data_IF_285018871075
#
_entry.id   IF_285018871075
#
_cell.length_a   1.000
_cell.length_b   1.000
_cell.length_c   1.000
_cell.angle_alpha   90.00
_cell.angle_beta   90.00
_cell.angle_gamma   90.00
#
_symmetry.space_group_name_H-M   'P 1'
#
loop_
_entity.id
_entity.type
_entity.pdbx_description
1 polymer ?
#
# COMPACT_ATOMS: atom_id res chain seq x y z
N UNK A 1 5.76 18.69 -11.34
CA UNK A 1 6.11 18.56 -10.82
C UNK A 1 6.48 17.59 -10.69
N UNK A 2 6.54 17.80 -10.92
CA UNK A 2 7.05 17.47 -11.12
C UNK A 2 7.64 16.63 -9.87
N UNK A 3 7.76 16.09 -10.30
CA UNK A 3 8.82 14.90 -9.88
C UNK A 3 8.12 14.35 -8.61
N UNK A 4 6.87 14.48 -8.57
CA UNK A 4 5.98 13.98 -7.31
C UNK A 4 6.55 12.33 -7.24
N UNK A 5 6.86 11.97 -6.15
CA UNK A 5 7.33 10.45 -6.12
C UNK A 5 6.20 9.95 -5.84
N UNK A 6 5.98 8.43 -6.58
CA UNK A 6 4.83 7.72 -6.97
C UNK A 6 4.81 7.10 -5.23
N UNK A 7 4.60 7.20 -4.65
CA UNK A 7 4.52 6.49 -3.11
C UNK A 7 3.33 6.84 -2.41
N UNK A 8 2.44 5.81 -1.92
CA UNK A 8 1.51 6.51 -1.07
C UNK A 8 1.73 5.56 0.29
N UNK A 9 1.67 5.54 1.53
CA UNK A 9 1.50 4.99 2.37
C UNK A 9 -0.10 5.06 2.67
N UNK A 10 -0.42 3.65 3.44
CA UNK A 10 -1.99 3.83 3.73
C UNK A 10 -2.01 2.61 5.07
N UNK A 11 -3.15 2.81 5.89
CA UNK A 11 -2.71 2.48 7.17
C UNK A 11 -3.80 1.94 6.71
N UNK A 12 -4.70 0.27 7.60
CA UNK A 12 -5.34 -0.19 7.67
C UNK A 12 -5.26 -1.44 8.73
N UNK A 13 -6.25 -1.36 9.26
CA UNK A 13 -6.52 -2.52 10.76
C UNK A 13 -7.54 -3.80 10.13
N UNK A 14 -7.59 -3.98 9.05
CA UNK A 14 -8.30 -4.90 8.28
C UNK A 14 -7.69 -5.29 7.47
N UNK A 15 -7.12 -6.63 7.74
CA UNK A 15 -6.87 -7.49 6.99
C UNK A 15 -7.50 -7.72 5.61
N UNK A 16 -8.27 -7.92 5.42
CA UNK A 16 -8.98 -8.25 4.28
C UNK A 16 -9.12 -6.90 3.05
N UNK A 17 -9.15 -5.76 3.91
CA UNK A 17 -8.63 -4.33 2.96
C UNK A 17 -7.33 -4.66 2.49
N UNK A 18 -6.66 -4.77 3.46
CA UNK A 18 -4.57 -4.83 3.07
C UNK A 18 -4.93 -6.11 1.78
N UNK A 19 -5.21 -7.23 1.75
CA UNK A 19 -5.48 -8.29 0.98
C UNK A 19 -5.62 -7.63 -0.70
N UNK A 20 -7.11 -6.65 -0.34
CA UNK A 20 -7.61 -6.03 -2.01
C UNK A 20 -7.22 -4.66 -2.04
N UNK A 21 -6.62 -3.79 -1.35
CA UNK A 21 -5.52 -3.08 -2.01
C UNK A 21 -4.38 -3.40 -2.26
N UNK A 22 -3.70 -4.56 -1.63
CA UNK A 22 -2.55 -5.22 -2.57
C UNK A 22 -2.53 -5.66 -3.93
N UNK A 23 -3.91 -6.15 -3.96
CA UNK A 23 -4.68 -6.72 -5.53
C UNK A 23 -4.13 -5.53 -6.32
N UNK A 24 -5.06 -4.69 -6.15
CA UNK A 24 -5.63 -3.58 -6.95
C UNK A 24 -4.14 -3.08 -7.48
N UNK A 25 -3.71 -2.66 -6.09
CA UNK A 25 -2.44 -1.65 -6.48
C UNK A 25 -1.11 -2.65 -7.96
N UNK A 26 -1.70 -3.82 -7.68
CA UNK A 26 -0.66 -4.97 -8.20
C UNK A 26 -1.01 -4.76 -9.60
N UNK A 27 -2.20 -4.50 -10.14
CA UNK A 27 -3.04 -4.28 -11.22
C UNK A 27 -2.72 -2.95 -11.75
N UNK A 28 -2.63 -1.88 -11.36
CA UNK A 28 -2.24 -0.65 -12.05
C UNK A 28 -0.46 -0.57 -11.56
N UNK A 29 0.34 -1.44 -11.91
CA UNK A 29 1.92 -1.52 -11.80
C UNK A 29 2.52 -0.99 -10.94
N UNK A 30 1.44 -0.92 -9.67
CA UNK A 30 2.32 -0.26 -8.03
C UNK A 30 3.10 -1.82 -7.25
N UNK A 31 4.43 -1.28 -6.61
CA UNK A 31 5.00 -2.45 -5.92
C UNK A 31 4.22 -2.26 -4.70
N UNK A 32 4.12 -3.25 -3.70
CA UNK A 32 3.56 -3.10 -2.40
C UNK A 32 4.11 -4.02 -1.55
N UNK A 33 4.46 -3.16 -0.57
CA UNK A 33 5.17 -3.70 0.88
C UNK A 33 4.71 -3.46 1.77
N UNK A 34 4.15 -4.72 2.86
CA UNK A 34 3.35 -4.58 3.96
C UNK A 34 4.28 -4.60 5.13
N UNK A 35 3.60 -3.66 5.82
CA UNK A 35 4.69 -3.87 7.10
C UNK A 35 3.24 -4.05 8.59
N UNK A 36 3.59 -4.35 9.59
CA UNK A 36 3.24 -4.34 11.07
C UNK A 36 3.40 -3.87 11.33
N UNK A 37 2.50 -3.16 12.08
CA UNK A 37 2.69 -1.44 13.16
C UNK A 37 1.73 -1.89 13.95
N UNK A 38 1.75 -3.01 14.87
CA UNK A 38 1.25 -2.55 16.55
C UNK A 38 0.36 -3.54 15.68
N UNK A 39 -1.11 -3.40 16.17
CA UNK A 39 -2.50 -3.98 15.55
C UNK A 39 -2.87 -3.34 14.50
N UNK A 40 -1.94 -2.46 13.49
CA UNK A 40 -2.57 -2.17 12.10
C UNK A 40 -1.37 -2.82 10.75
N UNK A 41 -1.67 -2.47 9.59
CA UNK A 41 -0.99 -2.80 9.01
C UNK A 41 -0.72 -1.42 8.31
N UNK A 42 0.90 -1.37 7.36
CA UNK A 42 1.17 -0.30 6.82
C UNK A 42 1.42 -0.43 5.30
N UNK A 43 0.83 -0.12 4.71
CA UNK A 43 0.84 -0.39 3.08
C UNK A 43 1.89 0.72 2.32
N UNK A 44 3.11 -0.06 2.12
CA UNK A 44 3.96 1.42 1.33
C UNK A 44 3.70 0.59 -0.42
N UNK A 45 2.89 1.46 -1.36
CA UNK A 45 2.93 1.85 -2.52
C UNK A 45 3.90 2.29 -3.42
N UNK A 46 4.57 1.75 -4.43
CA UNK A 46 5.77 2.50 -4.97
C UNK A 46 5.33 1.96 -6.49
N UNK A 47 5.83 3.15 -7.27
CA UNK A 47 5.74 2.93 -8.88
C UNK A 47 6.70 3.72 -9.51
#
# INVERSE_FOLDING_TARGET
>A
KNGAPSKLEVLSDAKVAVENITRYAGTQGYQVAVDTVGEDFKLTLTR
#
